data_IF_170276017495
#
_entry.id   IF_170276017495
#
_cell.length_a   1.000
_cell.length_b   1.000
_cell.length_c   1.000
_cell.angle_alpha   90.00
_cell.angle_beta   90.00
_cell.angle_gamma   90.00
#
_symmetry.space_group_name_H-M   'P 1'
#
loop_
_entity.id
_entity.type
_entity.pdbx_description
1 polymer ?
#
# COMPACT_ATOMS: atom_id res chain seq x y z
N UNK A 1 -2.04 6.00 4.04
CA UNK A 1 -3.29 4.96 4.24
C UNK A 1 -2.76 3.99 5.72
N UNK A 2 -3.02 3.13 6.38
CA UNK A 2 -3.23 2.04 7.04
C UNK A 2 -3.28 0.91 6.51
N UNK A 3 -2.49 -0.28 6.01
CA UNK A 3 -3.25 -1.40 5.16
C UNK A 3 -3.47 -2.14 6.31
N UNK A 4 -4.27 -3.09 6.02
CA UNK A 4 -5.06 -4.39 7.01
C UNK A 4 -4.98 -5.86 6.04
N UNK A 5 -3.98 -6.63 6.77
CA UNK A 5 -3.69 -7.89 5.98
C UNK A 5 -5.43 -8.84 6.75
N UNK A 6 -5.11 -9.95 6.53
CA UNK A 6 -6.09 -11.33 7.11
C UNK A 6 -6.05 -11.64 7.85
N UNK A 7 -4.80 -11.37 8.51
CA UNK A 7 -4.74 -12.34 9.82
C UNK A 7 -4.60 -10.63 10.92
N UNK A 8 -4.95 -9.56 10.70
CA UNK A 8 -5.53 -8.43 11.19
C UNK A 8 -4.48 -7.43 11.33
N UNK A 9 -3.22 -7.86 10.88
CA UNK A 9 -2.27 -6.71 11.12
C UNK A 9 -2.17 -5.49 10.54
N UNK A 10 -2.28 -4.82 11.27
CA UNK A 10 -1.84 -2.98 10.67
C UNK A 10 -0.67 -3.32 9.51
N UNK A 11 -0.24 -3.03 9.26
CA UNK A 11 1.03 -2.83 8.25
C UNK A 11 1.09 -0.97 7.53
N UNK A 12 2.49 -1.02 7.10
CA UNK A 12 2.64 0.00 5.91
C UNK A 12 1.65 0.13 4.84
N UNK A 13 1.36 0.77 4.05
CA UNK A 13 0.58 0.99 2.76
C UNK A 13 1.19 0.17 1.89
N UNK A 14 2.82 0.19 1.79
CA UNK A 14 3.26 -0.87 0.56
C UNK A 14 3.22 -2.13 0.83
N UNK A 15 2.53 -3.22 1.94
CA UNK A 15 1.82 -4.21 1.69
C UNK A 15 0.87 -3.90 0.48
N UNK A 16 0.11 -3.05 0.83
CA UNK A 16 -1.03 -3.12 -0.39
C UNK A 16 -0.29 -2.93 -1.96
N UNK A 17 0.69 -2.32 -2.28
CA UNK A 17 1.03 -2.76 -3.32
C UNK A 17 1.84 -4.03 -4.00
N UNK A 18 2.52 -4.62 -2.98
CA UNK A 18 2.74 -5.94 -3.02
C UNK A 18 1.78 -7.00 -3.21
N UNK A 19 0.34 -7.16 -2.39
CA UNK A 19 -0.71 -7.63 -2.54
C UNK A 19 -1.09 -7.67 -3.99
N UNK A 20 -1.47 -6.12 -4.71
CA UNK A 20 -1.91 -6.04 -6.01
C UNK A 20 -0.91 -6.28 -7.20
N UNK A 21 0.36 -6.29 -7.02
CA UNK A 21 1.24 -6.81 -8.09
C UNK A 21 1.31 -8.40 -8.53
N UNK A 22 1.65 -8.84 -6.56
CA UNK A 22 2.07 -10.51 -6.88
C UNK A 22 0.51 -11.25 -6.84
N UNK A 23 -0.66 -10.64 -6.94
CA UNK A 23 -1.89 -11.33 -6.46
C UNK A 23 -1.95 -12.63 -5.52
N UNK A 24 -1.52 -12.16 -4.17
CA UNK A 24 -1.51 -13.06 -2.82
C UNK A 24 -1.54 -11.92 -1.76
N UNK A 25 -2.58 -12.54 -0.83
CA UNK A 25 -2.60 -11.99 0.58
C UNK A 25 -1.17 -12.65 1.27
N UNK A 26 -0.92 -11.33 1.91
CA UNK A 26 0.33 -11.09 3.09
C UNK A 26 -0.30 -11.48 4.27
N UNK A 27 0.54 -11.31 4.98
CA UNK A 27 0.58 -11.56 6.90
C UNK A 27 1.11 -10.29 7.49
N UNK A 28 0.96 -9.83 8.42
CA UNK A 28 2.27 -9.96 10.21
C UNK A 28 3.29 -10.27 9.51
N UNK A 29 3.42 -10.90 9.21
CA UNK A 29 5.20 -11.75 8.84
C UNK A 29 6.00 -11.53 7.93
N UNK A 30 5.57 -10.31 6.62
CA UNK A 30 5.69 -9.73 5.98
C UNK A 30 5.95 -8.34 6.22
N UNK A 31 5.81 -8.01 7.09
CA UNK A 31 6.16 -6.33 7.66
C UNK A 31 6.92 -6.41 9.13
N UNK A 32 8.17 -6.44 8.72
CA UNK A 32 8.90 -6.17 9.95
C UNK A 32 9.26 -4.65 10.60
N UNK A 33 9.33 -4.01 11.55
CA UNK A 33 9.55 -3.08 11.85
C UNK A 33 10.33 -3.02 13.01
N UNK A 34 11.21 -2.22 13.55
CA UNK A 34 12.46 -1.97 14.57
C UNK A 34 11.64 -1.99 15.78
N UNK A 35 10.54 -1.73 15.49
CA UNK A 35 9.52 -1.84 17.37
C UNK A 35 9.52 -2.93 17.83
N UNK A 36 8.91 -3.84 16.22
CA UNK A 36 8.67 -5.46 16.47
C UNK A 36 10.04 -6.29 17.00
N UNK A 37 10.88 -5.99 16.28
CA UNK A 37 12.59 -6.34 16.30
C UNK A 37 12.92 -6.43 17.58
N UNK A 38 13.25 -4.95 18.38
CA UNK A 38 13.72 -4.74 19.59
C UNK A 38 12.47 -5.36 20.85
N UNK A 39 11.01 -5.11 20.84
CA UNK A 39 10.54 -5.97 21.45
C UNK A 39 10.71 -7.40 21.51
N UNK A 40 10.85 -7.75 20.67
CA UNK A 40 10.98 -9.35 20.18
C UNK A 40 12.36 -9.78 21.70
N UNK A 41 13.74 -8.92 21.10
CA UNK A 41 14.75 -9.34 21.60
C UNK A 41 14.67 -8.77 23.30
N UNK A 42 14.08 -7.85 23.74
CA UNK A 42 13.96 -7.53 25.42
C UNK A 42 12.71 -8.51 25.45
N UNK A 43 12.25 -9.20 24.81
CA UNK A 43 11.06 -9.69 25.54
C UNK A 43 11.86 -11.29 26.13
N UNK A 44 12.92 -11.52 25.15
CA UNK A 44 13.46 -12.89 24.93
C UNK A 44 14.97 -12.86 26.10
N UNK A 45 15.09 -11.74 26.32
CA UNK A 45 16.13 -11.63 27.31
C UNK A 45 15.74 -11.62 28.59
N UNK A 46 14.39 -10.52 28.95
CA UNK A 46 13.62 -10.79 30.14
C UNK A 46 13.35 -12.47 30.61
N UNK A 47 12.91 -13.12 29.38
CA UNK A 47 12.56 -14.73 29.97
C UNK A 47 14.00 -15.44 30.04
N UNK A 48 15.13 -15.12 29.78
CA UNK A 48 16.24 -15.92 29.60
C UNK A 48 16.84 -16.31 29.14
N UNK A 49 16.08 -16.39 27.93
CA UNK A 49 16.54 -17.08 26.07
C UNK A 49 17.76 -17.04 26.38
N UNK A 50 18.15 -16.02 26.79
CA UNK A 50 19.94 -15.46 26.44
C UNK A 50 21.30 -15.94 27.76
N UNK A 51 20.43 -16.72 28.60
CA UNK A 51 20.99 -17.54 29.31
C UNK A 51 21.99 -16.72 30.35
N UNK A 52 21.53 -15.20 30.12
CA UNK A 52 21.84 -14.56 31.41
C UNK A 52 23.79 -13.74 30.87
N UNK A 53 23.63 -13.96 29.22
CA UNK A 53 24.78 -13.49 28.36
C UNK A 53 24.11 -11.82 28.10
N UNK A 54 25.22 -10.69 27.49
CA UNK A 54 24.96 -9.35 27.25
C UNK A 54 24.22 -8.96 26.32
N UNK A 55 23.18 -8.52 26.10
CA UNK A 55 22.43 -8.52 24.87
C UNK A 55 23.03 -7.01 24.21
N UNK A 56 22.97 -7.37 22.70
CA UNK A 56 23.69 -6.64 21.89
C UNK A 56 22.79 -6.20 20.59
N UNK A 57 23.36 -5.00 19.67
CA UNK A 57 22.60 -5.12 18.29
C UNK A 57 23.38 -6.24 17.55
N UNK A 58 24.62 -6.53 17.47
CA UNK A 58 25.05 -7.79 16.98
C UNK A 58 25.45 -8.81 17.67
N UNK A 59 25.16 -10.50 18.00
CA UNK A 59 24.47 -10.29 16.82
C UNK A 59 22.46 -10.22 16.99
N UNK A 60 22.09 -10.39 17.92
CA UNK A 60 20.97 -11.02 18.90
C UNK A 60 19.57 -9.65 17.92
N UNK A 61 19.51 -8.40 17.39
CA UNK A 61 18.76 -7.70 16.88
C UNK A 61 19.30 -8.16 15.44
N UNK A 62 20.43 -8.76 14.67
CA UNK A 62 20.65 -8.63 13.65
C UNK A 62 20.02 -10.49 13.17
N UNK A 63 20.23 -11.08 14.12
CA UNK A 63 20.13 -12.18 14.22
C UNK A 63 17.75 -12.89 13.93
N UNK A 64 17.29 -11.81 15.19
CA UNK A 64 15.91 -11.88 15.04
C UNK A 64 15.87 -10.64 13.35
N UNK A 65 16.17 -9.55 12.63
CA UNK A 65 15.87 -9.70 11.35
C UNK A 65 16.03 -10.94 10.38
N UNK A 66 16.96 -11.69 10.52
CA UNK A 66 17.59 -12.43 9.65
C UNK A 66 16.66 -13.94 9.45
N UNK A 67 16.01 -13.87 11.07
CA UNK A 67 14.88 -15.09 11.03
C UNK A 67 13.83 -14.72 11.21
N UNK A 68 13.40 -13.35 10.41
CA UNK A 68 12.40 -12.58 9.98
C UNK A 68 12.47 -13.01 8.46
N UNK A 69 13.25 -12.63 7.87
CA UNK A 69 13.33 -13.51 6.66
C UNK A 69 13.62 -14.52 6.32
N UNK A 70 14.27 -16.05 7.27
CA UNK A 70 14.09 -16.83 6.85
C UNK A 70 13.05 -17.91 7.18
N UNK A 71 11.76 -16.72 7.89
CA UNK A 71 10.54 -17.62 7.89
C UNK A 71 9.89 -17.94 7.19
N UNK A 72 9.86 -16.82 5.76
CA UNK A 72 9.12 -17.20 4.94
C UNK A 72 9.44 -17.88 3.96
N UNK A 73 10.36 -18.21 3.73
CA UNK A 73 11.40 -18.94 3.00
C UNK A 73 11.00 -20.58 2.23
N UNK A 74 10.11 -20.95 3.42
CA UNK A 74 9.89 -22.49 3.16
C UNK A 74 9.05 -22.83 2.37
N UNK A 75 7.80 -21.88 1.93
CA UNK A 75 7.15 -22.28 1.19
C UNK A 75 7.24 -21.20 -0.70
N UNK A 76 8.34 -20.82 -0.30
CA UNK A 76 8.25 -19.84 -1.50
C UNK A 76 9.88 -19.91 -2.23
N UNK A 77 9.97 -19.69 -3.95
CA UNK A 77 11.31 -19.86 -4.32
C UNK A 77 11.97 -18.72 -4.49
N UNK A 78 11.73 -17.32 -4.22
CA UNK A 78 12.28 -16.22 -3.91
C UNK A 78 11.17 -15.47 -3.16
N UNK A 79 12.15 -14.97 -1.98
CA UNK A 79 11.63 -14.07 -1.48
C UNK A 79 12.25 -12.68 -1.24
N UNK A 80 11.68 -11.96 -2.08
CA UNK A 80 11.88 -10.32 -2.09
C UNK A 80 11.57 -9.50 -1.05
N UNK A 81 12.83 -8.43 -0.26
CA UNK A 81 12.91 -7.80 1.05
C UNK A 81 12.89 -6.74 0.80
N UNK A 82 12.15 -5.61 1.11
CA UNK A 82 12.52 -4.20 0.68
C UNK A 82 13.11 -3.89 2.36
N UNK A 83 14.34 -3.53 2.22
CA UNK A 83 14.68 -2.23 3.47
C UNK A 83 14.24 -1.28 3.19
N UNK A 84 13.05 -0.82 4.25
CA UNK A 84 12.97 0.53 4.30
C UNK A 84 14.14 1.23 4.77
N UNK A 85 13.65 3.23 4.45
CA UNK A 85 14.69 4.03 4.70
C UNK A 85 15.84 3.99 3.77
N UNK A 86 16.94 5.24 3.77
CA UNK A 86 17.71 5.36 2.48
C UNK A 86 19.28 5.06 3.42
N UNK A 87 20.21 4.16 2.75
CA UNK A 87 21.46 3.95 2.86
C UNK A 87 21.93 5.07 3.15
N UNK A 88 22.82 5.03 4.79
CA UNK A 88 23.28 5.70 5.38
C UNK A 88 23.08 6.69 6.53
N UNK A 89 21.48 6.35 6.32
CA UNK A 89 20.74 6.54 7.50
C UNK A 89 20.84 5.67 8.60
N UNK A 90 21.01 6.15 10.12
CA UNK A 90 21.23 5.16 11.09
C UNK A 90 20.29 4.48 11.43
N UNK A 91 19.19 4.62 10.92
CA UNK A 91 17.92 3.94 11.55
C UNK A 91 17.39 2.12 10.75
N UNK A 92 18.69 2.37 9.14
CA UNK A 92 18.80 1.43 8.42
C UNK A 92 19.70 0.61 9.00
N UNK A 93 20.93 0.99 9.48
CA UNK A 93 21.69 0.15 9.85
C UNK A 93 21.55 -1.38 10.50
N UNK A 94 20.99 -1.82 10.82
CA UNK A 94 20.92 -3.01 11.66
C UNK A 94 20.28 -3.77 10.88
N UNK A 95 19.34 -3.19 9.97
CA UNK A 95 18.49 -4.23 8.71
C UNK A 95 19.88 -4.06 7.48
N UNK A 96 20.61 -3.23 7.05
CA UNK A 96 21.79 -3.25 5.97
C UNK A 96 22.83 -4.50 6.66
N UNK A 97 23.28 -4.49 8.46
CA UNK A 97 24.09 -5.43 8.89
C UNK A 97 23.56 -6.77 8.99
N UNK A 98 22.36 -7.05 9.07
CA UNK A 98 21.23 -8.41 8.99
C UNK A 98 21.91 -8.37 7.63
N UNK A 99 21.23 -8.01 6.13
CA UNK A 99 21.58 -8.78 4.92
C UNK A 99 23.04 -8.68 4.87
N UNK A 100 23.46 -7.98 4.97
CA UNK A 100 25.09 -8.13 4.57
C UNK A 100 25.49 -9.65 5.41
N UNK A 101 25.15 -9.98 6.35
CA UNK A 101 25.31 -11.02 7.09
C UNK A 101 24.32 -12.56 6.40
N UNK A 102 23.82 -12.36 5.98
CA UNK A 102 22.62 -13.36 6.02
C UNK A 102 23.09 -13.51 4.57
N UNK A 103 23.65 -12.90 3.47
CA UNK A 103 24.87 -13.46 2.17
C UNK A 103 25.84 -14.48 2.51
N UNK A 104 26.09 -14.46 3.26
CA UNK A 104 27.15 -15.45 3.78
C UNK A 104 26.76 -16.77 3.79
N UNK A 105 25.63 -17.17 5.01
CA UNK A 105 25.01 -17.62 5.51
C UNK A 105 23.96 -18.69 4.28
N UNK A 106 23.57 -17.83 3.47
CA UNK A 106 22.62 -18.64 2.29
C UNK A 106 23.31 -18.73 0.87
N UNK A 107 24.61 -18.37 1.25
CA UNK A 107 25.34 -18.19 -0.41
C UNK A 107 24.70 -16.86 -1.32
N UNK A 108 26.11 -16.56 -2.20
CA UNK A 108 25.69 -15.46 -3.65
C UNK A 108 24.75 -16.16 -4.43
N UNK A 109 24.54 -17.22 -4.39
CA UNK A 109 23.70 -17.60 -5.96
C UNK A 109 22.58 -18.05 -5.11
N UNK A 110 22.42 -17.81 -3.61
CA UNK A 110 20.92 -17.43 -3.15
C UNK A 110 20.58 -16.17 -2.61
N UNK A 111 21.43 -15.48 -2.96
CA UNK A 111 20.82 -13.64 -2.29
C UNK A 111 21.51 -12.70 -3.76
N UNK A 112 20.84 -11.83 -3.37
CA UNK A 112 21.21 -10.74 -4.89
C UNK A 112 20.69 -9.46 -3.94
N UNK A 113 21.15 -8.79 -3.94
CA UNK A 113 20.93 -7.38 -4.07
C UNK A 113 20.68 -6.09 -5.19
N UNK A 114 19.53 -5.77 -5.05
CA UNK A 114 18.89 -4.64 -5.60
C UNK A 114 18.89 -3.40 -4.75
N UNK A 115 20.58 -2.54 -5.62
CA UNK A 115 20.07 -1.32 -4.79
C UNK A 115 19.31 -0.06 -5.87
N UNK A 116 18.11 0.27 -4.81
CA UNK A 116 17.34 1.79 -6.34
C UNK A 116 18.13 2.68 -6.08
N UNK A 117 18.52 3.68 -6.75
CA UNK A 117 19.26 5.17 -6.78
C UNK A 117 18.47 6.26 -7.90
N UNK A 118 18.67 6.90 -7.28
CA UNK A 118 17.83 8.35 -8.39
C UNK A 118 19.45 8.89 -9.52
N UNK A 119 19.27 9.55 -10.14
CA UNK A 119 19.70 9.86 -11.65
C UNK A 119 19.06 11.08 -12.42
N UNK A 120 19.20 12.02 -11.34
CA UNK A 120 18.53 13.69 -11.67
C UNK A 120 18.71 14.16 -12.54
N UNK A 121 17.94 14.83 -13.23
CA UNK A 121 18.10 15.74 -14.46
C UNK A 121 18.41 16.91 -13.96
N UNK A 122 19.22 17.86 -13.84
CA UNK A 122 19.56 19.30 -13.61
C UNK A 122 19.19 20.21 -14.92
N UNK A 123 17.98 20.90 -14.62
CA UNK A 123 16.97 21.65 -16.08
C UNK A 123 18.09 22.93 -16.37
N UNK A 124 18.94 23.61 -15.33
CA UNK A 124 19.57 24.59 -15.70
C UNK A 124 20.50 24.39 -16.44
N UNK A 125 21.07 22.94 -16.89
CA UNK A 125 22.44 22.67 -17.43
C UNK A 125 22.28 21.66 -18.99
N UNK A 126 20.70 20.77 -18.88
CA UNK A 126 20.05 20.04 -19.79
C UNK A 126 20.41 18.59 -19.47
N UNK A 127 20.98 18.03 -18.16
CA UNK A 127 21.70 17.22 -17.96
C UNK A 127 21.23 15.85 -17.07
N UNK A 128 21.51 14.88 -16.76
CA UNK A 128 21.53 13.63 -16.21
C UNK A 128 22.82 13.91 -15.60
N UNK A 129 22.58 13.74 -13.88
CA UNK A 129 23.35 13.63 -13.23
C UNK A 129 23.79 12.04 -12.40
N UNK A 130 25.05 11.69 -12.65
CA UNK A 130 25.36 10.40 -12.19
C UNK A 130 25.76 10.42 -10.70
N UNK A 131 26.29 11.28 -10.40
CA UNK A 131 27.09 11.72 -9.25
C UNK A 131 26.57 11.19 -7.98
N UNK A 132 24.95 11.55 -7.69
CA UNK A 132 24.23 11.07 -6.59
C UNK A 132 24.14 9.12 -6.46
N UNK A 133 23.69 8.42 -7.95
CA UNK A 133 23.99 6.99 -8.14
C UNK A 133 25.61 6.27 -6.77
N UNK A 134 26.50 7.64 -8.08
CA UNK A 134 27.94 6.87 -7.48
C UNK A 134 28.17 7.01 -5.83
N UNK A 135 28.04 8.18 -5.57
CA UNK A 135 28.12 8.23 -3.78
C UNK A 135 27.07 7.28 -2.94
N UNK A 136 26.11 6.98 -3.65
CA UNK A 136 25.05 6.15 -2.49
C UNK A 136 25.58 4.60 -2.76
N UNK A 137 26.36 4.26 -3.94
CA UNK A 137 26.82 3.18 -4.03
C UNK A 137 27.91 2.95 -3.06
N UNK A 138 28.84 3.66 -2.77
CA UNK A 138 30.09 3.91 -2.14
C UNK A 138 29.22 3.70 -0.93
N UNK A 139 28.41 4.57 -0.19
CA UNK A 139 28.15 4.37 1.07
C UNK A 139 27.62 3.16 1.45
N UNK A 140 27.05 2.47 0.34
CA UNK A 140 26.42 0.69 0.47
C UNK A 140 27.53 -0.06 0.77
N UNK A 141 28.81 -0.07 -0.21
CA UNK A 141 29.96 -0.68 -0.18
C UNK A 141 30.59 -0.47 1.06
N UNK A 142 30.88 0.77 1.61
CA UNK A 142 31.31 1.17 3.14
C UNK A 142 30.73 0.11 3.89
N UNK A 143 29.93 0.06 3.96
CA UNK A 143 28.99 -0.85 4.95
C UNK A 143 29.28 -2.51 4.53
N UNK A 144 30.13 -2.99 3.35
CA UNK A 144 30.39 -4.28 2.86
C UNK A 144 28.82 -4.80 2.12
N UNK A 145 28.50 -4.11 1.21
CA UNK A 145 27.85 -4.74 0.92
C UNK A 145 27.38 -4.27 -0.70
N UNK A 146 28.17 -5.03 -1.71
CA UNK A 146 27.97 -4.65 -3.05
C UNK A 146 26.54 -4.71 -3.84
N UNK A 147 26.12 -4.15 -4.51
CA UNK A 147 24.87 -4.14 -5.15
C UNK A 147 25.15 -5.48 -6.46
N UNK A 148 24.15 -5.98 -7.14
CA UNK A 148 24.46 -6.62 -7.55
C UNK A 148 23.40 -6.38 -8.94
N UNK A 149 22.35 -5.51 -8.80
CA UNK A 149 21.57 -4.51 -9.83
C UNK A 149 21.64 -3.19 -9.10
N UNK A 150 21.60 -2.20 -10.48
CA UNK A 150 21.04 -0.69 -9.84
C UNK A 150 19.91 -0.90 -10.55
N UNK A 151 18.78 -0.10 -10.05
CA UNK A 151 17.73 0.33 -10.40
C UNK A 151 17.67 2.06 -10.43
N UNK A 152 17.92 2.63 -11.20
CA UNK A 152 18.24 4.21 -11.95
C UNK A 152 17.01 4.61 -12.03
N UNK A 153 16.22 5.48 -11.00
CA UNK A 153 14.92 6.33 -10.97
C UNK A 153 15.22 7.48 -11.80
N UNK A 154 14.58 7.52 -12.51
CA UNK A 154 15.06 9.08 -13.42
C UNK A 154 13.89 9.69 -13.95
N UNK A 155 13.92 11.05 -14.53
CA UNK A 155 12.21 11.53 -15.46
C UNK A 155 12.91 11.42 -16.81
N UNK A 156 13.94 10.91 -17.32
CA UNK A 156 14.58 10.94 -18.74
C UNK A 156 15.15 9.49 -18.94
N UNK A 157 15.10 8.93 -19.94
CA UNK A 157 16.07 7.80 -20.60
C UNK A 157 17.24 8.24 -20.94
N UNK A 158 18.01 6.66 -19.82
CA UNK A 158 19.62 7.18 -19.63
C UNK A 158 20.08 6.45 -20.94
N UNK A 159 20.67 7.28 -21.49
CA UNK A 159 21.47 6.74 -22.98
C UNK A 159 22.69 5.84 -22.88
N UNK A 160 23.24 4.60 -23.57
CA UNK A 160 24.03 3.97 -22.97
C UNK A 160 25.41 4.32 -22.57
N UNK A 161 25.97 5.77 -22.57
CA UNK A 161 26.85 6.11 -22.42
C UNK A 161 27.08 6.70 -20.88
N UNK A 162 25.69 6.77 -20.33
CA UNK A 162 25.51 7.38 -19.16
C UNK A 162 25.06 6.23 -18.00
N UNK A 163 24.65 4.64 -18.34
CA UNK A 163 24.76 3.63 -18.11
C UNK A 163 26.04 3.07 -17.74
N UNK A 164 26.59 2.89 -18.81
CA UNK A 164 28.10 2.52 -18.97
C UNK A 164 29.12 2.98 -17.77
N UNK A 165 28.63 4.61 -17.76
CA UNK A 165 29.30 5.73 -16.82
C UNK A 165 29.18 4.69 -15.38
N UNK A 166 27.71 4.47 -15.49
CA UNK A 166 27.26 3.78 -13.75
C UNK A 166 27.76 3.08 -13.74
N UNK A 167 27.72 1.88 -14.25
CA UNK A 167 28.25 0.18 -14.26
C UNK A 167 29.52 1.08 -13.99
N UNK A 168 30.88 1.36 -14.97
CA UNK A 168 31.91 1.46 -14.29
C UNK A 168 32.54 2.10 -13.12
N UNK A 169 31.87 3.01 -12.40
CA UNK A 169 31.81 3.60 -11.41
C UNK A 169 31.49 3.01 -10.10
N UNK A 170 30.56 2.95 -9.97
CA UNK A 170 29.57 1.19 -9.19
C UNK A 170 30.08 -0.37 -9.33
N UNK A 171 31.02 -0.47 -9.87
CA UNK A 171 31.77 -1.65 -10.02
C UNK A 171 30.65 -2.91 -10.05
N UNK A 172 29.56 -2.42 -11.34
CA UNK A 172 28.45 -3.95 -11.78
C UNK A 172 28.21 -3.53 -13.08
N UNK A 173 27.93 -4.67 -13.69
CA UNK A 173 27.87 -5.20 -15.00
C UNK A 173 26.84 -4.34 -15.92
N UNK A 174 27.24 -3.85 -16.99
CA UNK A 174 26.80 -2.92 -17.81
C UNK A 174 25.17 -3.38 -18.05
N UNK A 175 24.60 -4.88 -17.93
CA UNK A 175 23.52 -5.49 -17.88
C UNK A 175 23.01 -5.46 -16.95
N UNK A 176 23.37 -4.92 -15.63
CA UNK A 176 22.88 -4.88 -14.41
C UNK A 176 22.79 -3.22 -13.87
N UNK A 177 23.11 -2.20 -15.10
CA UNK A 177 22.34 -0.77 -14.67
C UNK A 177 20.92 -0.94 -15.19
N UNK A 178 19.70 -0.72 -14.76
CA UNK A 178 18.42 -0.77 -14.83
C UNK A 178 17.85 0.94 -14.91
N UNK A 179 17.90 1.25 -16.19
CA UNK A 179 16.99 2.25 -15.79
C UNK A 179 15.60 1.96 -15.68
N UNK A 180 14.64 2.54 -14.77
CA UNK A 180 13.58 2.85 -14.10
C UNK A 180 12.87 4.55 -14.19
N UNK A 181 12.61 4.86 -15.52
CA UNK A 181 11.80 5.50 -15.60
C UNK A 181 10.60 6.26 -15.62
N UNK A 182 10.30 7.10 -14.97
CA UNK A 182 8.71 7.88 -14.36
C UNK A 182 8.32 7.66 -16.01
N UNK A 183 6.73 7.05 -15.32
CA UNK A 183 5.76 6.47 -16.10
C UNK A 183 4.22 7.10 -15.64
N UNK A 184 3.35 7.23 -16.65
CA UNK A 184 2.28 7.96 -16.31
C UNK A 184 1.56 6.63 -15.14
N UNK A 185 2.06 5.38 -15.01
CA UNK A 185 0.49 4.45 -14.74
C UNK A 185 1.97 3.43 -14.25
N UNK A 186 1.87 3.60 -13.04
CA UNK A 186 2.62 2.08 -12.06
C UNK A 186 2.66 0.45 -12.92
N UNK A 187 1.52 0.59 -13.95
CA UNK A 187 1.13 -0.93 -14.37
C UNK A 187 2.30 -0.77 -15.54
N UNK A 188 2.95 0.24 -15.85
CA UNK A 188 4.10 -0.05 -16.90
C UNK A 188 5.07 -0.35 -16.16
N UNK A 189 5.33 0.20 -15.25
CA UNK A 189 6.62 -0.32 -14.67
C UNK A 189 7.20 -1.50 -14.99
N UNK A 190 6.66 -3.20 -14.70
CA UNK A 190 6.75 -4.25 -15.04
C UNK A 190 7.41 -4.38 -16.05
N UNK A 191 6.48 -4.03 -17.65
CA UNK A 191 6.86 -4.07 -19.29
C UNK A 191 8.08 -3.44 -18.99
N UNK A 192 8.71 -2.49 -18.84
CA UNK A 192 9.66 -1.67 -18.77
C UNK A 192 11.40 -2.04 -18.31
N UNK A 193 10.76 -2.26 -17.03
CA UNK A 193 12.05 -3.65 -16.00
C UNK A 193 12.47 -4.79 -17.00
N UNK A 194 11.20 -5.07 -17.48
CA UNK A 194 11.31 -6.59 -18.52
C UNK A 194 12.00 -6.29 -19.29
N UNK A 195 11.79 -5.12 -20.34
CA UNK A 195 12.33 -4.49 -21.25
C UNK A 195 14.12 -4.26 -20.88
N UNK A 196 14.30 -3.66 -20.16
CA UNK A 196 15.28 -3.32 -19.50
C UNK A 196 16.44 -5.13 -18.56
N UNK A 197 15.66 -5.87 -19.08
CA UNK A 197 15.83 -7.34 -18.77
C UNK A 197 16.42 -7.77 -17.05
N UNK A 198 15.55 -6.46 -16.33
CA UNK A 198 15.62 -6.77 -15.03
C UNK A 198 15.50 -8.67 -14.67
N UNK A 199 14.50 -9.03 -14.80
CA UNK A 199 13.82 -10.16 -14.69
C UNK A 199 14.37 -11.16 -14.51
N UNK A 200 15.12 -11.48 -16.22
CA UNK A 200 16.20 -11.95 -16.84
C UNK A 200 17.42 -12.07 -15.90
N UNK A 201 18.31 -10.90 -15.60
CA UNK A 201 19.44 -10.98 -14.54
C UNK A 201 19.33 -11.63 -13.18
N UNK A 202 17.74 -11.36 -12.94
CA UNK A 202 17.54 -11.79 -11.44
C UNK A 202 17.47 -13.24 -11.87
N UNK A 203 16.97 -14.15 -12.80
CA UNK A 203 16.42 -15.77 -12.63
C UNK A 203 17.60 -15.81 -13.24
N UNK A 204 19.39 -15.54 -13.93
CA UNK A 204 20.41 -15.87 -13.91
C UNK A 204 21.26 -15.82 -12.88
N UNK A 205 21.53 -15.25 -12.00
CA UNK A 205 21.93 -14.82 -10.71
C UNK A 205 21.38 -15.86 -9.78
N UNK A 206 20.39 -16.03 -9.50
CA UNK A 206 19.72 -16.92 -8.61
C UNK A 206 19.56 -18.73 -9.43
N UNK A 207 19.85 -18.51 -10.16
CA UNK A 207 19.89 -20.24 -10.91
C UNK A 207 18.90 -20.53 -11.17
N UNK A 208 17.59 -20.08 -11.63
CA UNK A 208 16.19 -20.02 -11.79
C UNK A 208 16.35 -20.32 -13.28
N UNK A 209 15.55 -21.57 -13.33
CA UNK A 209 15.43 -22.12 -14.82
C UNK A 209 13.96 -21.50 -15.37
N UNK A 210 13.51 -20.62 -15.88
CA UNK A 210 12.45 -20.01 -15.83
C UNK A 210 11.98 -19.70 -17.89
N UNK A 211 10.73 -20.10 -17.77
CA UNK A 211 10.53 -19.60 -19.29
C UNK A 211 9.80 -17.87 -19.27
N UNK A 212 10.01 -17.27 -20.49
CA UNK A 212 10.07 -16.37 -20.53
C UNK A 212 8.35 -15.72 -20.47
N UNK A 213 7.70 -14.64 -19.92
CA UNK A 213 6.53 -14.29 -19.44
C UNK A 213 5.95 -14.07 -20.44
N UNK A 214 4.63 -14.18 -20.92
CA UNK A 214 3.61 -13.34 -21.57
C UNK A 214 2.87 -12.53 -20.94
N UNK A 215 3.46 -11.36 -21.45
CA UNK A 215 2.99 -9.92 -20.83
C UNK A 215 1.88 -9.49 -21.81
N UNK A 216 1.55 -9.98 -22.63
CA UNK A 216 0.53 -9.84 -23.48
C UNK A 216 -0.92 -9.02 -22.99
N UNK A 217 -1.21 -9.94 -21.82
CA UNK A 217 -2.69 -9.25 -20.87
C UNK A 217 -2.32 -8.30 -20.14
N UNK A 218 -0.93 -7.81 -19.54
CA UNK A 218 -0.53 -6.88 -18.88
C UNK A 218 -0.09 -5.91 -19.53
N UNK A 219 -0.11 -6.15 -20.83
CA UNK A 219 0.08 -4.70 -21.65
C UNK A 219 -1.21 -4.58 -22.63
N UNK A 220 -2.16 -5.38 -22.43
CA UNK A 220 -3.55 -5.12 -22.82
C UNK A 220 -4.22 -4.41 -21.59
N UNK A 221 -4.06 -4.48 -20.65
CA UNK A 221 -4.39 -3.79 -18.93
C UNK A 221 -3.63 -2.80 -18.92
N UNK A 222 -2.56 -2.13 -19.35
CA UNK A 222 -1.80 -0.95 -19.14
C UNK A 222 -2.75 -0.21 -20.13
N UNK A 223 -2.41 -0.29 -21.93
CA UNK A 223 -3.50 0.45 -22.73
C UNK A 223 -4.79 0.70 -22.06
N UNK A 224 -5.92 0.19 -21.85
CA UNK A 224 -6.99 0.43 -20.66
C UNK A 224 -7.02 1.45 -19.91
N UNK A 225 -5.60 1.64 -19.26
CA UNK A 225 -5.70 2.44 -18.09
C UNK A 225 -4.99 3.79 -19.15
N UNK A 226 -3.96 3.38 -19.94
CA UNK A 226 -3.52 4.85 -20.29
C UNK A 226 -4.76 5.73 -21.55
N UNK A 227 -5.63 4.49 -22.21
CA UNK A 227 -6.40 4.97 -23.48
C UNK A 227 -7.67 4.15 -23.40
N UNK A 228 -8.64 4.87 -21.75
CA UNK A 228 -9.72 3.78 -21.81
C UNK A 228 -11.01 4.40 -22.76
N UNK A 229 -11.99 3.39 -23.29
CA UNK A 229 -12.91 4.07 -24.42
C UNK A 229 -13.89 5.10 -24.10
N UNK A 230 -13.83 5.19 -22.64
CA UNK A 230 -15.00 6.26 -21.50
C UNK A 230 -14.39 6.61 -20.55
N UNK A 231 -15.18 7.21 -19.83
CA UNK A 231 -14.30 7.80 -18.48
C UNK A 231 -15.69 8.11 -17.33
N UNK A 232 -15.90 8.07 -16.34
CA UNK A 232 -16.66 8.24 -15.49
C UNK A 232 -15.72 9.34 -14.21
N UNK A 233 -16.60 10.33 -13.67
CA UNK A 233 -16.27 11.20 -12.97
C UNK A 233 -17.01 10.62 -11.91
N UNK A 234 -16.18 10.75 -10.31
CA UNK A 234 -16.34 10.22 -9.16
C UNK A 234 -15.85 10.62 -8.02
N UNK A 235 -16.49 11.16 -7.46
CA UNK A 235 -16.80 12.36 -6.18
C UNK A 235 -16.31 11.64 -4.69
N UNK A 236 -15.03 11.82 -4.47
CA UNK A 236 -14.59 11.03 -2.93
C UNK A 236 -15.28 12.53 -1.72
N UNK A 237 -16.16 11.97 -1.12
CA UNK A 237 -16.28 12.91 0.00
C UNK A 237 -15.43 12.20 1.51
N UNK A 238 -13.99 13.44 1.58
CA UNK A 238 -13.75 12.48 3.43
C UNK A 238 -13.11 13.94 3.74
N UNK A 239 -12.74 13.64 5.26
CA UNK A 239 -11.99 15.14 5.97
C UNK A 239 -10.55 15.38 5.31
N UNK A 240 -9.76 14.05 4.59
CA UNK A 240 -8.62 14.71 4.12
C UNK A 240 -8.37 14.36 2.36
N UNK A 241 -8.03 16.13 2.45
CA UNK A 241 -8.34 15.80 0.77
C UNK A 241 -6.65 16.36 0.48
N UNK A 242 -5.84 17.20 0.81
CA UNK A 242 -5.18 17.18 0.43
C UNK A 242 -3.86 15.92 0.93
N UNK A 243 -4.24 14.70 1.18
CA UNK A 243 -3.18 13.58 1.69
C UNK A 243 -3.98 12.56 0.43
N UNK A 244 -3.43 12.51 -0.92
CA UNK A 244 -4.16 11.81 -1.49
C UNK A 244 -3.53 10.12 -1.07
N UNK A 245 -2.62 10.10 -0.68
CA UNK A 245 -1.32 9.20 -0.17
C UNK A 245 -2.41 8.32 0.85
N UNK A 246 -3.80 8.97 2.05
CA UNK A 246 -4.30 8.58 2.54
C UNK A 246 -5.28 7.38 2.06
N UNK A 247 -5.58 7.27 0.76
CA UNK A 247 -6.98 6.30 -0.22
C UNK A 247 -6.21 6.00 -1.10
N UNK A 248 -4.67 5.41 -1.35
CA UNK A 248 -3.76 4.75 -2.16
C UNK A 248 -4.67 3.35 -2.85
N UNK A 249 -5.43 2.55 -1.93
CA UNK A 249 -6.13 1.30 -2.04
C UNK A 249 -7.39 1.41 -2.41
N UNK A 250 -7.91 3.09 -2.26
CA UNK A 250 -9.45 2.82 -2.70
C UNK A 250 -9.30 3.30 -4.13
N UNK A 251 -8.35 4.03 -4.59
CA UNK A 251 -8.29 4.88 -5.57
C UNK A 251 -8.08 3.54 -6.96
N UNK A 252 -6.99 2.65 -6.28
CA UNK A 252 -6.39 1.44 -7.14
C UNK A 252 -7.47 0.87 -7.69
N UNK A 253 -8.27 0.62 -6.05
CA UNK A 253 -9.63 -0.57 -6.71
C UNK A 253 -10.65 -0.05 -7.52
N UNK A 254 -11.05 1.07 -7.61
CA UNK A 254 -11.95 2.18 -8.19
C UNK A 254 -10.82 2.07 -9.97
N UNK A 255 -10.08 2.39 -10.17
CA UNK A 255 -8.60 2.40 -11.24
C UNK A 255 -9.05 0.55 -11.89
N UNK A 256 -8.97 -0.63 -11.11
CA UNK A 256 -9.22 -1.67 -11.37
C UNK A 256 -10.29 -1.89 -12.07
N UNK A 257 -11.74 -1.42 -11.06
CA UNK A 257 -12.89 -1.58 -11.37
C UNK A 257 -13.17 -0.78 -13.07
N UNK A 258 -12.25 0.17 -13.34
CA UNK A 258 -12.57 0.90 -14.32
C UNK A 258 -11.48 0.25 -15.59
N UNK A 259 -10.75 -0.27 -15.55
CA UNK A 259 -9.89 -1.09 -15.99
C UNK A 259 -10.89 -2.29 -16.80
N UNK A 260 -11.79 -2.71 -15.71
CA UNK A 260 -12.51 -4.12 -16.22
C UNK A 260 -13.75 -4.13 -17.34
N UNK A 261 -13.92 -2.74 -17.11
CA UNK A 261 -14.99 -1.82 -17.97
C UNK A 261 -14.43 -1.04 -18.82
N UNK A 262 -13.43 -0.93 -19.42
CA UNK A 262 -13.06 -0.54 -20.23
C UNK A 262 -12.92 1.43 -19.67
N UNK A 263 -12.90 1.70 -18.91
CA UNK A 263 -13.71 3.22 -18.68
C UNK A 263 -12.21 3.31 -17.57
N UNK A 264 -12.57 5.08 -18.13
CA UNK A 264 -10.75 5.81 -16.86
C UNK A 264 -12.08 6.38 -15.58
N UNK A 265 -11.54 6.57 -14.83
CA UNK A 265 -11.76 6.69 -13.56
C UNK A 265 -11.22 8.00 -12.68
N UNK A 266 -12.24 9.11 -12.80
CA UNK A 266 -11.60 10.45 -12.76
C UNK A 266 -12.17 10.55 -11.28
N UNK A 267 -11.15 10.63 -10.32
CA UNK A 267 -11.39 10.31 -8.51
C UNK A 267 -11.28 12.42 -8.42
N UNK A 268 -12.46 13.09 -8.31
CA UNK A 268 -12.33 14.40 -7.36
C UNK A 268 -12.53 14.07 -5.90
N UNK A 269 -11.63 14.65 -4.84
CA UNK A 269 -11.18 14.34 -3.62
C UNK A 269 -11.70 16.13 -3.04
N UNK A 270 -13.33 15.94 -2.83
CA UNK A 270 -13.91 17.00 -1.77
C UNK A 270 -13.94 17.07 -0.44
N UNK A 271 -13.98 18.07 0.36
CA UNK A 271 -13.78 18.30 1.68
C UNK A 271 -15.59 18.44 2.11
N UNK A 272 -15.43 17.21 2.72
CA UNK A 272 -16.82 16.96 3.75
C UNK A 272 -17.25 18.02 4.47
N UNK A 273 -16.00 19.21 4.98
CA UNK A 273 -16.73 20.43 5.38
C UNK A 273 -17.01 21.58 5.00
N UNK A 274 -17.48 21.31 3.79
CA UNK A 274 -17.75 22.17 2.17
C UNK A 274 -18.86 22.03 2.23
N UNK A 275 -19.70 20.76 2.16
CA UNK A 275 -21.53 20.30 2.57
C UNK A 275 -21.62 20.87 3.72
N UNK A 276 -21.98 21.93 3.74
CA UNK A 276 -22.82 22.71 4.63
C UNK A 276 -24.42 22.84 4.35
N UNK A 277 -24.74 21.99 3.20
CA UNK A 277 -26.45 22.63 3.31
C UNK A 277 -26.58 21.46 2.04
N UNK A 278 -27.75 21.39 1.69
CA UNK A 278 -28.22 20.67 0.36
C UNK A 278 -27.86 21.32 -1.07
N UNK A 279 -27.62 23.19 -0.76
CA UNK A 279 -27.05 23.79 -1.97
C UNK A 279 -26.04 23.68 -2.24
N UNK A 280 -24.93 23.42 -1.46
CA UNK A 280 -23.73 23.62 -1.07
C UNK A 280 -23.40 21.91 -1.65
N UNK A 281 -24.30 20.61 -1.33
CA UNK A 281 -23.75 19.45 -1.80
C UNK A 281 -24.10 19.45 -3.62
N UNK A 282 -25.53 20.09 -3.82
CA UNK A 282 -25.80 20.22 -5.56
C UNK A 282 -24.34 20.98 -5.62
N UNK A 283 -24.06 21.85 -5.71
CA UNK A 283 -23.17 22.76 -6.71
C UNK A 283 -22.05 21.64 -6.14
N UNK A 284 -21.46 21.05 -5.28
CA UNK A 284 -20.26 20.34 -5.29
C UNK A 284 -20.28 18.82 -5.72
N UNK A 285 -21.37 18.32 -6.11
CA UNK A 285 -21.77 17.05 -6.62
C UNK A 285 -22.45 16.81 -8.17
N UNK A 286 -22.72 18.31 -8.93
CA UNK A 286 -23.39 18.37 -9.70
C UNK A 286 -22.06 17.62 -11.03
N UNK A 287 -22.71 16.96 -11.78
CA UNK A 287 -21.19 16.65 -13.33
C UNK A 287 -21.19 15.40 -13.02
N UNK A 288 -21.30 14.85 -11.85
CA UNK A 288 -20.53 13.68 -10.92
C UNK A 288 -21.23 11.57 -11.79
N UNK A 289 -21.01 11.31 -12.52
CA UNK A 289 -21.65 9.83 -12.10
C UNK A 289 -21.68 9.23 -11.03
N UNK A 290 -20.85 9.03 -9.76
CA UNK A 290 -20.74 8.63 -8.71
C UNK A 290 -20.26 9.37 -7.27
N UNK A 291 -20.65 8.98 -6.13
CA UNK A 291 -20.33 9.45 -4.88
C UNK A 291 -19.58 8.35 -4.34
N UNK A 292 -18.49 8.31 -3.72
CA UNK A 292 -18.34 7.50 -2.75
C UNK A 292 -17.74 8.04 -0.94
N UNK A 293 -17.95 7.49 -0.07
CA UNK A 293 -17.55 8.36 0.92
C UNK A 293 -16.30 7.09 1.76
N UNK A 294 -15.14 7.29 2.04
CA UNK A 294 -14.80 6.77 2.53
C UNK A 294 -14.41 6.41 3.99
N UNK A 295 -13.84 4.96 4.36
CA UNK A 295 -13.77 5.42 6.25
C UNK A 295 -12.85 6.43 6.40
N UNK A 296 -13.13 6.88 7.72
CA UNK A 296 -12.18 7.84 8.59
C UNK A 296 -12.16 7.03 9.86
N UNK A 297 -11.34 8.65 10.69
CA UNK A 297 -11.34 8.47 11.85
C UNK A 297 -11.77 9.73 12.78
N UNK A 298 -12.62 10.09 13.77
CA UNK A 298 -13.04 10.55 14.89
C UNK A 298 -14.19 11.45 13.92
N UNK A 299 -14.62 12.62 14.84
CA UNK A 299 -15.79 13.20 15.13
C UNK A 299 -16.05 14.19 13.53
N UNK A 300 -15.37 14.66 12.92
CA UNK A 300 -14.85 16.00 12.06
C UNK A 300 -15.32 15.64 10.68
N UNK A 301 -16.01 16.16 10.70
CA UNK A 301 -16.88 15.97 8.78
C UNK A 301 -18.07 15.05 8.95
N UNK A 302 -18.25 14.60 9.59
CA UNK A 302 -19.40 13.57 9.79
C UNK A 302 -20.85 14.46 8.88
N UNK A 303 -21.31 15.24 9.56
CA UNK A 303 -22.01 16.20 9.14
C UNK A 303 -22.46 16.23 7.51
N UNK A 304 -21.00 17.02 7.12
CA UNK A 304 -21.12 17.46 5.66
C UNK A 304 -21.31 15.93 5.00
N UNK A 305 -20.52 14.98 5.38
CA UNK A 305 -20.66 13.30 4.61
C UNK A 305 -22.07 13.08 4.91
N UNK A 306 -23.26 13.24 5.67
CA UNK A 306 -24.34 13.26 5.53
C UNK A 306 -25.53 13.88 4.72
N UNK A 307 -25.16 15.05 4.31
CA UNK A 307 -25.30 16.53 3.99
C UNK A 307 -25.08 15.74 2.09
N UNK A 308 -23.92 15.34 1.73
CA UNK A 308 -23.45 14.76 0.67
C UNK A 308 -24.31 13.59 0.13
N UNK A 309 -24.55 12.12 1.52
CA UNK A 309 -25.60 11.20 0.97
C UNK A 309 -27.02 11.52 0.97
N UNK A 310 -27.29 12.25 1.51
CA UNK A 310 -28.51 12.82 1.58
C UNK A 310 -29.16 13.48 -0.08
N UNK A 311 -28.19 14.57 -0.54
CA UNK A 311 -28.52 14.71 -1.69
C UNK A 311 -27.93 13.57 -2.70
N UNK A 312 -27.27 12.84 -2.95
CA UNK A 312 -27.06 11.48 -3.46
C UNK A 312 -28.59 10.94 -3.77
N UNK A 313 -28.55 10.65 -2.41
CA UNK A 313 -30.07 9.82 -2.67
C UNK A 313 -31.13 10.39 -3.00
N UNK A 314 -31.28 11.76 -3.05
CA UNK A 314 -32.53 12.33 -3.30
C UNK A 314 -32.44 12.56 -5.08
N UNK A 315 -31.11 12.77 -5.26
CA UNK A 315 -30.87 12.86 -7.02
C UNK A 315 -30.79 11.74 -7.61
N UNK A 316 -30.93 10.43 -6.80
CA UNK A 316 -30.67 9.08 -7.58
C UNK A 316 -28.97 8.93 -8.32
N UNK A 317 -28.00 9.68 -7.64
CA UNK A 317 -26.37 9.87 -7.60
C UNK A 317 -26.56 7.96 -7.27
N UNK A 318 -25.51 7.39 -8.29
CA UNK A 318 -24.74 6.00 -7.43
C UNK A 318 -23.60 6.58 -6.23
N UNK A 319 -23.79 5.66 -4.99
CA UNK A 319 -23.03 6.33 -4.29
C UNK A 319 -22.58 4.70 -3.12
N UNK A 320 -21.30 4.57 -2.89
CA UNK A 320 -20.73 3.62 -2.38
C UNK A 320 -20.33 3.97 -0.89
N UNK A 321 -20.68 3.40 0.12
CA UNK A 321 -19.97 3.94 1.49
C UNK A 321 -19.65 2.98 1.73
N UNK A 322 -17.79 3.42 1.92
CA UNK A 322 -17.00 1.90 3.35
C UNK A 322 -16.85 2.37 4.60
N UNK A 323 -16.98 1.62 5.64
CA UNK A 323 -16.92 2.33 6.57
C UNK A 323 -17.51 2.50 7.44
N UNK A 324 -16.56 3.81 7.72
CA UNK A 324 -17.58 4.99 8.19
C UNK A 324 -18.45 5.61 7.10
N UNK A 325 -18.49 5.54 6.29
CA UNK A 325 -19.15 5.66 4.58
C UNK A 325 -20.91 5.02 4.96
N UNK A 326 -20.44 3.71 5.32
CA UNK A 326 -22.14 2.79 5.74
C UNK A 326 -22.53 3.91 6.40
N UNK A 327 -21.78 3.46 7.85
CA UNK A 327 -22.20 4.27 9.45
C UNK A 327 -23.07 5.47 8.99
N UNK A 328 -22.51 6.65 8.23
CA UNK A 328 -23.18 7.86 8.07
C UNK A 328 -24.60 8.10 6.95
N UNK A 329 -24.48 6.68 6.13
CA UNK A 329 -25.37 6.39 5.53
C UNK A 329 -26.57 5.85 6.51
N UNK A 330 -26.69 4.71 7.13
CA UNK A 330 -27.72 4.53 8.07
C UNK A 330 -27.83 5.76 9.28
N UNK A 331 -27.19 6.73 9.48
CA UNK A 331 -27.52 8.14 10.00
C UNK A 331 -28.25 9.27 8.93
N UNK A 332 -27.63 9.18 7.81
CA UNK A 332 -28.53 9.98 7.16
C UNK A 332 -30.19 9.39 7.06
N UNK A 333 -29.87 8.50 6.78
CA UNK A 333 -31.79 7.27 6.36
C UNK A 333 -32.45 7.49 7.70
N UNK A 334 -32.04 7.24 9.16
CA UNK A 334 -32.52 7.53 10.28
C UNK A 334 -33.56 8.64 10.57
N UNK A 335 -32.48 9.89 10.42
CA UNK A 335 -32.97 11.34 10.46
C UNK A 335 -33.63 11.99 9.45
N UNK A 336 -33.54 11.58 8.35
CA UNK A 336 -34.37 12.20 6.85
C UNK A 336 -35.32 10.92 6.75
N UNK A 337 -35.51 10.21 6.72
CA UNK A 337 -36.04 9.04 5.89
C UNK A 337 -37.23 8.35 6.84
N UNK A 338 -36.91 7.82 8.10
CA UNK A 338 -37.17 7.74 9.16
C UNK A 338 -37.89 8.54 10.48
N UNK A 339 -37.16 10.01 10.05
CA UNK A 339 -37.96 10.97 10.82
C UNK A 339 -37.48 11.14 12.43
N UNK A 340 -36.42 10.44 12.81
CA UNK A 340 -35.82 10.03 13.69
C UNK A 340 -34.40 11.35 14.02
N UNK A 341 -34.39 12.18 14.07
CA UNK A 341 -33.45 13.80 14.25
C UNK A 341 -32.59 13.32 15.10
N UNK A 342 -32.60 13.01 15.92
CA UNK A 342 -31.45 12.90 17.10
C UNK A 342 -30.93 11.58 16.85
N UNK A 343 -30.75 10.51 15.38
CA UNK A 343 -30.34 9.86 14.93
C UNK A 343 -28.70 10.00 14.87
N UNK A 344 -27.69 9.37 15.60
CA UNK A 344 -26.29 9.20 15.71
C UNK A 344 -25.46 8.11 15.90
N UNK A 345 -24.36 8.23 15.80
CA UNK A 345 -23.16 6.93 16.39
C UNK A 345 -22.85 7.84 17.56
N UNK A 346 -23.04 6.78 19.17
CA UNK A 346 -22.76 6.96 19.85
C UNK A 346 -20.96 7.39 20.00
N UNK A 347 -20.15 7.06 19.14
CA UNK A 347 -18.80 7.68 18.83
C UNK A 347 -18.97 9.23 18.57
N UNK A 348 -19.61 10.09 18.05
CA UNK A 348 -19.63 11.05 17.49
C UNK A 348 -20.35 11.78 18.40
N UNK A 349 -21.99 11.72 19.43
CA UNK A 349 -22.78 11.91 19.66
C UNK A 349 -22.65 11.27 20.66
N UNK A 350 -22.33 10.79 22.09
CA UNK A 350 -22.67 9.98 22.97
C UNK A 350 -24.24 9.83 23.67
N UNK A 351 -24.62 11.14 24.13
CA UNK A 351 -25.93 11.50 24.62
C UNK A 351 -27.15 11.35 23.37
N UNK A 352 -26.93 10.87 22.10
CA UNK A 352 -27.88 10.91 21.06
C UNK A 352 -29.09 9.93 21.66
N UNK A 353 -30.00 10.07 21.56
CA UNK A 353 -31.56 9.55 21.42
C UNK A 353 -31.26 8.37 20.71
N UNK A 354 -31.35 7.85 19.63
CA UNK A 354 -31.11 7.10 18.74
C UNK A 354 -29.46 6.66 17.96
N UNK A 355 -28.85 5.84 19.15
CA UNK A 355 -27.81 5.50 18.59
C UNK A 355 -27.42 4.35 17.98
N UNK A 356 -27.68 4.46 16.62
CA UNK A 356 -27.83 3.77 15.28
C UNK A 356 -26.58 2.88 15.11
N UNK A 357 -25.14 3.45 15.39
CA UNK A 357 -23.92 2.66 15.79
C UNK A 357 -23.47 2.70 16.96
N UNK A 358 -23.22 1.89 17.17
CA UNK A 358 -22.53 1.59 19.16
C UNK A 358 -21.45 0.70 18.72
N UNK A 359 -20.77 0.52 20.15
CA UNK A 359 -19.72 -0.47 20.24
C UNK A 359 -20.58 -1.86 20.80
N UNK A 360 -20.24 -3.01 20.03
CA UNK A 360 -20.81 -3.95 20.45
C UNK A 360 -20.71 -4.45 21.86
N UNK A 361 -22.19 -4.89 22.46
CA UNK A 361 -21.49 -5.65 23.91
C UNK A 361 -20.50 -5.94 24.54
N UNK A 362 -20.31 -6.70 23.72
CA UNK A 362 -18.65 -7.61 24.08
C UNK A 362 -17.60 -6.78 24.15
N UNK A 363 -17.60 -5.36 23.52
CA UNK A 363 -16.66 -4.51 23.61
C UNK A 363 -16.51 -3.58 24.58
N UNK A 364 -17.44 -3.56 25.78
CA UNK A 364 -18.08 -2.38 26.56
C UNK A 364 -16.76 -2.10 27.46
N UNK A 365 -16.38 -3.55 28.12
CA UNK A 365 -15.87 -3.74 28.94
C UNK A 365 -14.04 -3.87 28.84
N UNK A 366 -13.50 -3.60 27.55
CA UNK A 366 -11.86 -3.79 27.53
C UNK A 366 -11.43 -2.55 27.24
N UNK A 367 -10.94 -2.38 28.16
CA UNK A 367 -9.85 -1.42 28.71
C UNK A 367 -8.76 -0.42 27.74
N UNK A 368 -8.34 -2.26 27.15
CA UNK A 368 -7.20 -1.65 25.72
C UNK A 368 -8.18 -1.34 24.67
N UNK A 369 -7.80 -0.36 24.13
CA UNK A 369 -8.30 0.37 22.75
C UNK A 369 -7.45 0.27 21.92
N UNK A 370 -7.22 -0.47 21.05
CA UNK A 370 -6.12 -1.51 20.34
C UNK A 370 -6.76 -2.87 19.99
N UNK A 371 -6.74 -3.44 21.12
CA UNK A 371 -6.92 -5.10 20.83
C UNK A 371 -7.98 -6.01 20.89
N UNK A 372 -9.08 -4.95 20.76
CA UNK A 372 -10.29 -5.66 20.55
C UNK A 372 -11.45 -4.71 19.50
N UNK A 373 -10.87 -4.26 18.75
CA UNK A 373 -11.28 -4.06 17.70
C UNK A 373 -11.24 -4.86 16.87
N UNK A 374 -12.77 -5.56 15.71
CA UNK A 374 -12.85 -6.28 14.19
C UNK A 374 -11.39 -5.86 13.64
N UNK A 375 -10.21 -6.50 13.63
CA UNK A 375 -9.61 -6.07 12.84
C UNK A 375 -9.18 -7.56 12.05
N UNK A 376 -8.77 -7.43 10.58
CA UNK A 376 -8.31 -8.35 9.77
C UNK A 376 -10.25 -9.06 8.91
N UNK A 377 -9.60 -10.24 8.43
CA UNK A 377 -10.78 -10.98 7.74
C UNK A 377 -12.02 -11.62 8.54
N UNK A 378 -13.26 -11.23 8.43
CA UNK A 378 -14.16 -11.69 8.96
C UNK A 378 -15.07 -12.56 7.98
N UNK A 379 -16.27 -13.88 8.54
CA UNK A 379 -16.85 -13.94 7.29
C UNK A 379 -18.14 -13.17 7.27
N UNK A 380 -18.71 -12.58 6.30
CA UNK A 380 -19.80 -11.74 5.83
C UNK A 380 -21.16 -13.29 5.38
N UNK A 381 -22.44 -13.33 5.74
CA UNK A 381 -23.09 -13.74 5.21
C UNK A 381 -24.49 -12.71 4.81
N UNK A 382 -24.24 -12.76 3.17
CA UNK A 382 -24.97 -12.03 2.46
C UNK A 382 -26.34 -12.17 2.31
N UNK A 383 -27.46 -11.57 2.33
CA UNK A 383 -28.76 -11.98 1.86
C UNK A 383 -28.82 -12.64 0.79
N UNK A 384 -29.79 -13.35 0.30
CA UNK A 384 -29.97 -14.00 -0.80
C UNK A 384 -30.46 -13.22 -1.66
N UNK A 385 -30.47 -13.07 -2.74
CA UNK A 385 -30.82 -11.86 -3.88
C UNK A 385 -30.75 -10.55 -3.82
N UNK A 386 -29.98 -10.07 -2.47
CA UNK A 386 -29.77 -8.65 -2.48
C UNK A 386 -28.89 -8.64 -3.44
N UNK A 387 -28.48 -6.52 -3.81
CA UNK A 387 -27.84 -6.53 -5.45
C UNK A 387 -26.41 -6.90 -4.51
N UNK A 388 -25.92 -6.89 -3.44
CA UNK A 388 -24.30 -7.29 -3.20
C UNK A 388 -24.08 -8.90 -3.18
N UNK A 389 -25.35 -9.47 -3.09
CA UNK A 389 -24.76 -11.09 -3.31
C UNK A 389 -24.59 -11.27 -4.80
N UNK A 390 -25.53 -10.34 -5.88
CA UNK A 390 -25.69 -10.55 -6.93
C UNK A 390 -24.33 -10.07 -7.97
N UNK A 391 -23.90 -8.75 -6.77
CA UNK A 391 -22.39 -8.50 -7.41
C UNK A 391 -20.99 -9.64 -7.38
N UNK A 392 -21.24 -10.20 -6.05
CA UNK A 392 -20.34 -11.19 -5.68
C UNK A 392 -20.21 -12.06 -6.14
N UNK A 393 -21.56 -13.07 -6.85
CA UNK A 393 -21.74 -14.27 -7.38
C UNK A 393 -22.00 -15.43 -6.04
N UNK A 394 -22.13 -14.95 -4.93
CA UNK A 394 -21.76 -15.84 -4.02
C UNK A 394 -22.41 -15.21 -2.83
N UNK A 395 -23.27 -15.94 -1.90
CA UNK A 395 -23.60 -15.59 -0.31
C UNK A 395 -22.88 -15.68 0.58
N UNK A 396 -21.97 -15.81 0.32
CA UNK A 396 -20.96 -15.98 1.60
C UNK A 396 -19.63 -15.35 1.33
N UNK A 397 -18.78 -14.05 2.27
CA UNK A 397 -17.73 -13.92 1.15
C UNK A 397 -16.98 -13.38 2.89
N UNK A 398 -15.82 -12.77 2.44
CA UNK A 398 -14.67 -12.21 3.91
C UNK A 398 -14.19 -11.31 3.54
N UNK A 399 -14.13 -9.77 4.24
CA UNK A 399 -13.82 -8.71 3.97
C UNK A 399 -12.71 -8.31 5.50
N UNK A 400 -11.95 -7.56 5.08
CA UNK A 400 -10.85 -6.86 6.05
C UNK A 400 -11.97 -6.00 6.85
N UNK A 401 -11.76 -6.14 8.34
CA UNK A 401 -12.11 -4.98 8.73
C UNK A 401 -11.42 -3.93 9.69
N UNK A 402 -11.64 -2.63 10.24
CA UNK A 402 -10.43 -2.02 10.97
C UNK A 402 -11.45 -1.25 11.92
#
# INVERSE_FOLDING_TARGET
EVYVTDDGAETDRDMGHYERFIDRSLSQMNNVTTGRVYQSVITKERRGEYLGTTVQVIPHITDEIKAAIKRLAPDHDVVITEVGGTVGDIESLPFLEAIRQFRPEVGRDHTLFIHVTLVPYVAASGELKTKPTQHSVRELMEIGIQPDVLVCRTERELSEPIKRKIALFCNVDFGCVIENRDVPSIYQVPLLLHEQGLDREVCHRLQLDLKEPDLRPWAAMVQRVLEPSQRVHVAIVGKYTDLTDSYTSIREALVHGGIANDAGVDLTWVASDEFTDQRAAGRLLEGYDGLLVPGGFGIRGVEGMVEAIRWARENRLPFFGICLGMQTAIIEFGRNVCQLPETNSSEFAADCENPVISLMSSQRDVENLGGTMRLGAYPCRLRPGSRVAQIYGTDQVSERHR
#
